data_IF_556218498361
#
_entry.id   IF_556218498361
#
_cell.length_a   1.000
_cell.length_b   1.000
_cell.length_c   1.000
_cell.angle_alpha   90.00
_cell.angle_beta   90.00
_cell.angle_gamma   90.00
#
_symmetry.space_group_name_H-M   'P 1'
#
loop_
_entity.id
_entity.type
_entity.pdbx_description
1 polymer ?
#
# COMPACT_ATOMS: atom_id res chain seq x y z
N UNK A 1 -13.65 0.10 -5.77
CA UNK A 1 -13.29 1.12 -6.14
C UNK A 1 -13.47 2.02 -4.46
N UNK A 2 -14.33 2.56 -4.18
CA UNK A 2 -14.46 3.09 -2.37
C UNK A 2 -13.73 2.85 -1.74
N UNK A 3 -13.16 1.50 -0.78
CA UNK A 3 -12.16 1.25 -0.32
C UNK A 3 -10.63 1.61 -0.86
N UNK A 4 -10.33 1.39 -2.19
CA UNK A 4 -9.15 1.73 -2.47
C UNK A 4 -8.56 2.94 -2.28
N UNK A 5 -9.98 3.66 -2.64
CA UNK A 5 -9.58 5.22 -2.63
C UNK A 5 -9.79 5.79 -0.95
N UNK A 6 -10.64 4.81 -0.35
CA UNK A 6 -10.23 5.11 1.15
C UNK A 6 -8.76 5.02 1.67
N UNK A 7 -7.85 3.88 1.32
CA UNK A 7 -6.86 3.67 2.21
C UNK A 7 -6.10 4.38 1.50
N UNK A 8 -6.15 5.12 0.08
CA UNK A 8 -4.70 5.60 -0.30
C UNK A 8 -5.19 7.29 0.38
N UNK A 9 -6.60 7.74 0.78
CA UNK A 9 -6.37 8.95 1.03
C UNK A 9 -6.33 8.74 2.94
N UNK A 10 -6.07 7.22 3.57
CA UNK A 10 -5.49 6.95 4.99
C UNK A 10 -4.10 7.20 4.47
N UNK A 11 -3.38 6.55 3.83
CA UNK A 11 -1.97 6.90 3.46
C UNK A 11 -1.45 8.16 3.22
N UNK A 12 -2.38 8.95 2.74
CA UNK A 12 -1.61 10.11 2.29
C UNK A 12 -2.03 11.44 3.43
N UNK A 13 -3.04 11.01 4.18
CA UNK A 13 -3.04 11.68 5.22
C UNK A 13 -2.09 11.47 6.20
N UNK A 14 -1.12 10.91 6.26
CA UNK A 14 -0.49 10.41 7.18
C UNK A 14 -0.25 10.62 8.61
N UNK A 15 -1.87 10.43 9.42
CA UNK A 15 -2.23 10.54 10.60
C UNK A 15 -1.78 9.76 11.48
N UNK A 16 -0.82 8.33 11.05
CA UNK A 16 -0.66 7.31 11.49
C UNK A 16 -0.67 5.96 10.88
N UNK A 17 -0.33 4.53 11.27
CA UNK A 17 -0.66 3.68 10.80
C UNK A 17 -1.86 3.42 10.30
N UNK A 18 -2.18 2.81 9.37
CA UNK A 18 -3.39 2.81 8.56
C UNK A 18 -3.42 1.39 9.54
N UNK A 19 -5.66 1.38 9.50
CA UNK A 19 -6.01 0.12 10.56
C UNK A 19 -5.88 -1.41 10.20
N UNK A 20 -5.51 -2.22 11.46
CA UNK A 20 -5.41 -3.51 10.83
C UNK A 20 -6.13 -4.69 10.08
N UNK A 21 -7.43 -3.77 9.39
CA UNK A 21 -7.94 -4.30 8.90
C UNK A 21 -7.54 -4.30 7.46
N UNK A 22 -6.61 -3.24 6.64
CA UNK A 22 -5.55 -3.08 5.92
C UNK A 22 -4.52 -4.43 5.98
N UNK A 23 -4.76 -4.84 7.06
CA UNK A 23 -3.46 -5.66 6.50
C UNK A 23 -1.96 -5.69 6.13
N UNK A 24 -1.12 -4.22 6.63
CA UNK A 24 -0.30 -3.66 5.58
C UNK A 24 0.91 -4.43 6.51
N UNK A 25 1.82 -4.84 5.38
CA UNK A 25 2.94 -5.69 5.33
C UNK A 25 4.16 -5.03 4.54
N UNK A 26 5.36 -5.28 4.61
CA UNK A 26 6.47 -5.54 3.66
C UNK A 26 6.41 -6.46 2.82
N UNK A 27 7.18 -6.13 1.68
CA UNK A 27 6.90 -7.00 0.48
C UNK A 27 8.42 -7.11 0.66
N UNK A 28 8.97 -8.56 0.23
CA UNK A 28 10.57 -8.63 0.21
C UNK A 28 10.97 -9.52 -1.02
N UNK A 29 12.51 -9.95 -1.24
CA UNK A 29 12.66 -10.38 -2.58
C UNK A 29 12.65 -9.05 -3.97
N UNK A 30 12.03 -9.45 -4.77
CA UNK A 30 12.12 -8.26 -5.57
C UNK A 30 11.37 -7.28 -5.86
N UNK A 31 10.34 -7.37 -4.49
CA UNK A 31 9.84 -6.01 -4.28
C UNK A 31 10.25 -5.38 -2.68
N UNK A 32 11.87 -5.78 -2.44
CA UNK A 32 12.28 -5.31 -0.99
C UNK A 32 12.40 -3.37 -1.17
N UNK A 33 11.78 -3.24 -0.42
CA UNK A 33 10.86 -1.44 0.22
C UNK A 33 9.95 -1.28 -0.50
N UNK A 34 9.02 -2.26 -1.01
CA UNK A 34 7.70 -2.05 -1.31
C UNK A 34 6.73 -2.48 -0.18
N UNK A 35 5.38 -2.18 0.17
CA UNK A 35 4.56 -2.83 1.12
C UNK A 35 3.33 -2.97 0.63
N UNK A 36 2.62 -3.62 0.77
CA UNK A 36 1.04 -4.57 0.32
C UNK A 36 0.04 -4.15 1.46
N UNK A 37 -0.90 -3.36 0.85
CA UNK A 37 -2.53 -4.26 1.75
C UNK A 37 -3.50 -4.43 1.42
N UNK A 38 -4.40 -5.47 2.05
CA UNK A 38 -5.72 -6.00 1.34
C UNK A 38 -7.03 -4.64 1.50
N UNK A 39 -7.40 -4.46 -0.21
CA UNK A 39 -8.36 -3.88 0.17
C UNK A 39 -9.73 -4.52 0.53
N UNK A 40 -9.72 -6.01 -0.03
CA UNK A 40 -10.42 -6.68 0.29
C UNK A 40 -10.32 -7.76 -0.47
N UNK A 41 -10.91 -9.22 0.10
CA UNK A 41 -10.30 -10.66 -0.89
C UNK A 41 -9.17 -10.58 -1.32
N UNK A 42 -9.17 -10.96 -2.41
CA UNK A 42 -8.01 -10.61 -3.05
C UNK A 42 -7.44 -10.01 -3.51
N UNK A 43 -8.41 -8.80 -3.80
CA UNK A 43 -7.77 -7.31 -4.42
C UNK A 43 -6.38 -6.65 -3.00
N UNK A 44 -4.95 -6.32 -3.89
CA UNK A 44 -4.02 -5.45 -3.30
C UNK A 44 -4.02 -4.26 -3.18
N UNK A 45 -3.20 -3.38 -3.05
CA UNK A 45 -2.63 -1.88 -3.17
C UNK A 45 -1.12 -2.62 -2.76
N UNK A 46 -0.09 -2.33 -4.11
CA UNK A 46 1.20 -2.34 -3.85
C UNK A 46 1.84 -0.75 -3.65
N UNK A 47 2.30 -0.41 -2.82
CA UNK A 47 3.13 1.16 -2.69
C UNK A 47 4.29 0.97 -2.23
N UNK A 48 5.06 2.25 -2.12
CA UNK A 48 6.21 2.36 -1.34
C UNK A 48 5.66 3.67 -0.55
N UNK A 49 6.85 4.04 0.83
CA UNK A 49 6.93 5.18 1.78
C UNK A 49 8.33 5.56 1.29
N UNK A 50 8.40 6.46 0.71
CA UNK A 50 9.97 7.06 0.84
C UNK A 50 10.52 8.67 2.02
N UNK A 51 10.79 8.34 3.13
CA UNK A 51 10.72 9.28 4.04
C UNK A 51 12.02 9.70 3.73
N UNK A 52 12.27 10.40 3.14
CA UNK A 52 13.53 11.33 2.70
C UNK A 52 13.23 12.98 2.32
N UNK A 53 13.27 13.22 3.78
CA UNK A 53 13.63 15.16 3.99
C UNK A 53 12.32 15.02 4.35
N UNK A 54 12.09 16.80 3.59
CA UNK A 54 11.06 17.60 4.71
C UNK A 54 9.55 17.43 4.39
N UNK A 55 8.99 16.08 3.62
CA UNK A 55 8.09 15.96 3.07
C UNK A 55 8.19 14.38 2.70
N UNK A 56 7.13 13.59 3.17
CA UNK A 56 7.21 12.03 3.34
C UNK A 56 6.56 11.91 1.58
N UNK A 57 7.00 11.02 1.22
CA UNK A 57 6.50 10.48 0.03
C UNK A 57 5.65 9.15 0.11
N UNK A 58 4.32 9.52 -0.92
CA UNK A 58 3.68 8.08 -1.26
C UNK A 58 3.61 7.61 -2.47
N UNK A 59 4.35 6.27 -2.83
CA UNK A 59 4.53 6.09 -4.40
C UNK A 59 2.89 5.03 -4.34
N UNK A 60 2.12 4.77 -5.11
CA UNK A 60 1.07 3.95 -5.47
C UNK A 60 1.64 3.18 -6.87
N UNK A 61 2.09 1.90 -6.23
CA UNK A 61 3.09 1.42 -7.54
C UNK A 61 1.94 0.38 -8.17
N UNK A 62 0.68 -0.17 -7.73
CA UNK A 62 -0.38 -1.41 -8.44
C UNK A 62 -1.33 -1.47 -7.46
N UNK A 63 -2.20 -1.90 -8.44
CA UNK A 63 -3.48 -2.18 -7.54
C UNK A 63 -4.36 -2.91 -8.77
N UNK A 64 -4.13 -4.42 -7.99
CA UNK A 64 -4.89 -5.95 -8.55
C UNK A 64 -4.71 -7.19 -7.75
N UNK A 65 -5.34 -8.22 -8.07
CA UNK A 65 -4.87 -9.82 -6.97
C UNK A 65 -3.29 -9.73 -7.44
N UNK A 66 -3.17 -10.96 -6.28
CA UNK A 66 -1.68 -11.21 -6.31
C UNK A 66 -1.40 -12.54 -7.85
N UNK A 67 -2.36 -12.61 -8.36
CA UNK A 67 -1.53 -13.05 -9.32
C UNK A 67 -1.14 -11.66 -10.41
N UNK A 68 -2.43 -11.10 -10.81
CA UNK A 68 -1.49 -9.45 -11.11
C UNK A 68 -0.58 -8.62 -11.03
N UNK A 69 0.40 -8.94 -9.31
CA UNK A 69 0.73 -8.03 -9.29
C UNK A 69 2.20 -9.20 -8.77
N UNK A 70 2.29 -10.18 -8.89
CA UNK A 70 3.40 -11.12 -8.61
C UNK A 70 3.66 -12.15 -9.34
N UNK A 71 2.77 -12.53 -10.39
CA UNK A 71 2.97 -13.58 -11.03
C UNK A 71 3.32 -13.07 -12.94
#
# INVERSE_FOLDING_TARGET
MNRLKQVMLLLIANDGPIGPEWLDHSLDGGWQGHRECHIGGDFLLAYKLEDSGKHGLVVFVRAGTHAELFE
#
